data_IF_364962488708
#
_entry.id   IF_364962488708
#
_cell.length_a   1.000
_cell.length_b   1.000
_cell.length_c   1.000
_cell.angle_alpha   90.00
_cell.angle_beta   90.00
_cell.angle_gamma   90.00
#
_symmetry.space_group_name_H-M   'P 1'
#
loop_
_entity.id
_entity.type
_entity.pdbx_description
1 polymer ?
#
# COMPACT_ATOMS: atom_id res chain seq x y z
N UNK A 1 4.81 -2.04 -17.67
CA UNK A 1 5.23 -2.27 -16.08
C UNK A 1 6.28 -0.90 -16.32
N UNK A 2 7.03 -0.44 -17.36
CA UNK A 2 7.61 0.43 -17.43
C UNK A 2 7.23 1.87 -16.61
N UNK A 3 6.52 2.30 -16.72
CA UNK A 3 5.87 3.37 -16.37
C UNK A 3 5.51 3.40 -14.84
N UNK A 4 5.01 2.34 -14.22
CA UNK A 4 4.79 2.06 -12.63
C UNK A 4 6.59 2.15 -12.17
N UNK A 5 7.36 1.51 -12.85
CA UNK A 5 8.87 1.34 -12.08
C UNK A 5 9.31 3.13 -12.02
N UNK A 6 9.55 4.05 -13.15
CA UNK A 6 9.43 5.27 -13.55
C UNK A 6 8.79 5.87 -12.37
N UNK A 7 7.78 5.70 -12.01
CA UNK A 7 6.51 6.36 -10.90
C UNK A 7 6.86 6.38 -9.70
N UNK A 8 7.43 5.08 -9.40
CA UNK A 8 7.74 4.30 -8.06
C UNK A 8 9.06 3.99 -7.64
N UNK A 9 10.56 5.08 -7.50
CA UNK A 9 11.56 4.97 -7.35
C UNK A 9 12.01 4.18 -6.05
N UNK A 10 11.20 4.13 -5.15
CA UNK A 10 11.08 3.46 -4.03
C UNK A 10 11.26 1.87 -4.31
N UNK A 11 10.86 1.87 -4.96
CA UNK A 11 11.12 -0.09 -4.94
C UNK A 11 12.07 -0.24 -5.01
N UNK A 12 13.00 0.48 -5.49
CA UNK A 12 14.83 0.05 -5.32
C UNK A 12 14.58 -0.14 -3.76
N UNK A 13 14.13 0.10 -3.27
CA UNK A 13 14.36 0.06 -1.38
C UNK A 13 14.13 -1.84 -0.92
N UNK A 14 13.12 -1.91 -1.50
CA UNK A 14 12.70 -3.81 -1.69
C UNK A 14 14.15 -4.51 -2.02
N UNK A 15 14.98 -5.08 -1.56
CA UNK A 15 15.86 -5.99 -2.01
C UNK A 15 15.38 -7.20 -2.40
N UNK A 16 14.46 -7.81 -2.01
CA UNK A 16 13.88 -9.37 -2.61
C UNK A 16 13.15 -8.41 -4.22
N UNK A 17 13.98 -9.09 -5.30
CA UNK A 17 13.59 -8.97 -6.62
C UNK A 17 12.29 -9.42 -6.77
N UNK A 18 11.77 -10.83 -6.10
CA UNK A 18 10.94 -11.67 -5.87
C UNK A 18 9.52 -10.00 -5.58
N UNK A 19 9.56 -9.83 -4.78
CA UNK A 19 9.17 -9.21 -3.51
C UNK A 19 8.79 -7.95 -4.74
N UNK A 20 9.76 -7.71 -5.09
CA UNK A 20 9.65 -5.86 -5.74
C UNK A 20 8.89 -6.04 -7.05
N UNK A 21 9.00 -7.28 -7.98
CA UNK A 21 8.52 -7.70 -8.78
C UNK A 21 7.01 -7.69 -8.69
N UNK A 22 6.67 -8.26 -7.31
CA UNK A 22 4.96 -8.62 -7.33
C UNK A 22 4.77 -7.13 -6.55
N UNK A 23 5.25 -5.72 -6.28
CA UNK A 23 4.78 -4.70 -5.81
C UNK A 23 4.54 -4.15 -7.22
N UNK A 24 5.26 -4.41 -8.01
CA UNK A 24 5.21 -3.44 -9.14
C UNK A 24 4.50 -3.89 -10.70
N UNK A 25 3.85 -5.48 -10.46
CA UNK A 25 2.55 -5.98 -11.10
C UNK A 25 1.45 -5.89 -10.22
N UNK A 26 1.32 -5.92 -8.91
CA UNK A 26 0.46 -5.43 -8.09
C UNK A 26 -0.36 -3.80 -8.68
N UNK A 27 0.70 -3.09 -9.05
CA UNK A 27 0.44 -1.74 -9.08
C UNK A 27 -0.45 -1.27 -10.66
N UNK A 28 0.74 -2.43 -11.69
CA UNK A 28 0.34 -2.58 -12.64
C UNK A 28 -0.85 -2.75 -13.25
N UNK A 29 -1.47 -4.41 -12.37
CA UNK A 29 -2.51 -4.73 -12.65
C UNK A 29 -3.56 -4.36 -11.75
N UNK A 30 -3.49 -3.32 -11.64
CA UNK A 30 -4.41 -2.35 -10.86
C UNK A 30 -4.85 -1.05 -11.61
N UNK A 31 -4.03 -0.45 -12.55
CA UNK A 31 -3.98 0.42 -13.57
C UNK A 31 -4.44 -0.28 -14.84
N UNK A 32 -4.43 -1.09 -15.25
CA UNK A 32 -4.91 -1.78 -16.36
C UNK A 32 -6.09 -2.14 -16.07
N UNK A 33 -6.62 -2.03 -15.11
CA UNK A 33 -8.10 -2.34 -15.17
C UNK A 33 -9.02 -0.84 -14.05
N UNK A 34 -8.49 0.05 -14.27
CA UNK A 34 -8.93 1.34 -13.91
C UNK A 34 -8.88 2.25 -15.65
N UNK A 35 -9.64 3.21 -15.71
CA UNK A 35 -9.84 3.94 -17.22
C UNK A 35 -8.39 4.83 -16.57
N UNK A 36 -7.18 5.09 -15.97
CA UNK A 36 -6.56 5.59 -15.70
C UNK A 36 -4.99 4.67 -16.26
N UNK A 37 -4.46 5.57 -17.05
CA UNK A 37 -2.90 5.71 -17.22
C UNK A 37 -1.72 4.81 -16.30
N UNK A 38 -1.41 6.32 -15.55
CA UNK A 38 -0.79 6.79 -14.30
C UNK A 38 -1.48 6.87 -13.16
N UNK A 39 -0.05 6.46 -11.84
CA UNK A 39 -0.74 6.54 -10.73
C UNK A 39 -0.93 8.32 -10.35
N UNK A 40 -0.32 8.76 -11.22
CA UNK A 40 -0.64 10.38 -10.37
C UNK A 40 -1.90 11.06 -10.83
N UNK A 41 -2.68 10.30 -12.14
CA UNK A 41 -3.78 10.67 -12.77
C UNK A 41 -5.20 10.32 -11.51
N UNK A 42 -4.64 9.30 -10.59
CA UNK A 42 -5.44 9.30 -9.36
C UNK A 42 -5.73 10.77 -9.02
N UNK A 43 -7.01 10.88 -8.51
CA UNK A 43 -7.30 12.05 -7.78
C UNK A 43 -6.57 11.71 -5.97
N UNK A 44 -5.88 12.58 -5.94
CA UNK A 44 -5.22 12.72 -4.15
C UNK A 44 -6.14 13.17 -3.17
N UNK A 45 -7.00 12.05 -2.80
CA UNK A 45 -7.98 12.31 -2.28
C UNK A 45 -8.35 10.80 -0.84
N UNK A 46 -8.44 10.92 0.13
CA UNK A 46 -9.37 10.07 1.28
C UNK A 46 -10.36 9.28 0.59
N UNK A 47 -11.35 9.22 0.11
CA UNK A 47 -12.41 8.66 -0.55
C UNK A 47 -12.62 9.19 -1.84
N UNK A 48 -13.23 8.80 -3.02
CA UNK A 48 -14.54 9.43 -3.24
C UNK A 48 -15.23 10.39 -3.16
N UNK A 49 -15.20 11.36 -3.75
CA UNK A 49 -15.89 12.78 -3.64
C UNK A 49 -15.52 13.96 -2.58
N UNK A 50 -14.48 13.09 -1.98
CA UNK A 50 -13.82 14.01 -0.87
C UNK A 50 -12.93 15.13 -1.03
N UNK A 51 -12.83 16.47 -0.68
CA UNK A 51 -11.41 17.20 -0.74
C UNK A 51 -10.43 16.65 -1.67
N UNK A 52 -10.15 17.08 -2.66
CA UNK A 52 -8.50 17.14 -2.87
C UNK A 52 -7.63 17.12 -2.42
N UNK A 53 -6.35 17.01 -2.48
CA UNK A 53 -4.98 17.78 -2.21
C UNK A 53 -4.77 19.55 -2.42
N UNK A 54 -4.78 19.88 -1.73
CA UNK A 54 -4.41 21.62 -2.42
C UNK A 54 -3.20 21.25 -2.85
N UNK A 55 -2.02 20.59 -3.05
CA UNK A 55 -0.85 20.69 -3.97
C UNK A 55 -0.37 19.04 -3.39
N UNK A 56 0.03 18.76 -4.73
CA UNK A 56 0.64 17.17 -5.21
C UNK A 56 -0.20 16.42 -5.20
N UNK A 57 0.14 15.01 -6.12
CA UNK A 57 -0.50 14.49 -6.38
C UNK A 57 -0.93 13.27 -5.53
N UNK A 58 -1.31 11.62 -6.06
CA UNK A 58 -1.90 10.63 -5.24
C UNK A 58 -0.50 10.16 -5.29
N UNK A 59 0.69 10.29 -6.44
CA UNK A 59 1.71 9.40 -6.07
C UNK A 59 2.70 10.09 -5.16
N UNK A 60 2.62 11.44 -5.01
CA UNK A 60 3.68 12.62 -3.85
C UNK A 60 2.88 11.72 -2.52
N UNK A 61 1.66 11.41 -2.07
CA UNK A 61 1.54 11.14 -1.33
C UNK A 61 2.15 8.83 -0.79
N UNK A 62 1.60 8.47 -1.98
CA UNK A 62 2.51 7.07 -1.90
C UNK A 62 3.84 7.07 -1.55
N UNK A 63 4.77 7.57 -1.85
CA UNK A 63 5.89 7.89 -2.19
C UNK A 63 6.15 8.41 -0.67
N UNK A 64 5.76 9.66 -0.27
CA UNK A 64 6.08 10.25 1.39
C UNK A 64 5.29 9.41 2.23
N UNK A 65 4.42 8.51 2.21
CA UNK A 65 4.24 7.10 3.03
C UNK A 65 5.63 6.17 2.96
N UNK A 66 5.96 5.87 1.93
CA UNK A 66 7.01 4.86 1.73
C UNK A 66 8.31 5.64 2.24
N UNK A 67 8.65 6.70 2.36
CA UNK A 67 9.69 7.40 2.98
C UNK A 67 9.69 7.35 4.42
N UNK A 68 8.53 7.85 4.98
CA UNK A 68 7.71 7.76 6.39
C UNK A 68 8.38 6.46 6.90
N UNK A 69 7.88 5.49 6.75
CA UNK A 69 7.58 4.28 6.86
C UNK A 69 8.82 3.60 7.15
N UNK A 70 9.52 3.41 5.95
CA UNK A 70 11.09 3.33 6.26
C UNK A 70 11.83 4.32 7.00
N UNK A 71 11.94 5.38 7.03
CA UNK A 71 12.66 6.08 8.01
C UNK A 71 12.68 5.71 9.58
N UNK A 72 10.99 5.30 9.79
CA UNK A 72 10.58 5.16 11.40
C UNK A 72 10.54 3.60 11.42
N UNK A 73 11.02 2.43 10.59
CA UNK A 73 11.23 1.52 10.98
C UNK A 73 12.81 1.17 11.23
N UNK A 74 13.74 1.93 10.27
CA UNK A 74 14.92 1.67 10.76
C UNK A 74 14.84 2.45 11.62
N UNK A 75 14.91 3.53 12.18
CA UNK A 75 14.75 3.87 13.46
C UNK A 75 14.56 3.21 14.90
N UNK A 76 13.20 2.80 14.50
CA UNK A 76 13.09 1.47 15.20
C UNK A 76 13.98 0.15 15.31
N UNK A 77 14.32 -0.26 14.40
CA UNK A 77 15.32 -1.10 14.31
C UNK A 77 16.28 -0.84 15.10
N UNK A 78 17.29 0.71 15.30
CA UNK A 78 18.23 0.77 15.70
C UNK A 78 17.65 0.74 17.41
N UNK A 79 16.84 1.17 17.64
CA UNK A 79 16.47 1.36 18.91
C UNK A 79 16.38 0.04 19.94
N UNK A 80 15.74 -1.12 18.93
CA UNK A 80 15.75 -2.31 19.42
C UNK A 80 15.37 -3.40 18.42
N UNK A 81 16.58 -3.69 18.36
CA UNK A 81 17.47 -4.42 17.61
C UNK A 81 16.75 -6.13 17.54
N UNK A 82 16.18 -6.68 18.71
CA UNK A 82 14.95 -7.80 19.03
C UNK A 82 13.32 -7.44 17.94
N UNK A 83 13.53 -6.27 17.61
CA UNK A 83 12.17 -5.93 17.12
C UNK A 83 12.29 -6.74 15.71
N UNK A 84 11.05 -7.63 15.14
CA UNK A 84 11.24 -8.34 14.05
C UNK A 84 10.72 -7.57 12.49
N UNK A 85 11.09 -6.26 12.53
CA UNK A 85 11.19 -5.29 11.05
C UNK A 85 11.33 -6.17 10.09
N UNK A 86 10.83 -6.42 9.09
CA UNK A 86 11.57 -6.82 7.58
C UNK A 86 11.38 -5.54 6.86
N UNK A 87 12.26 -5.50 6.32
CA UNK A 87 12.27 -3.77 6.24
C UNK A 87 11.89 -3.98 4.08
N UNK A 88 11.88 -4.52 3.71
CA UNK A 88 11.60 -4.93 2.66
C UNK A 88 9.80 -5.25 2.34
N UNK A 89 9.81 -6.19 3.36
CA UNK A 89 7.89 -6.18 3.85
C UNK A 89 7.42 -4.88 4.07
N UNK A 90 7.96 -4.29 4.92
CA UNK A 90 7.68 -2.90 4.89
C UNK A 90 7.51 -1.64 3.91
N UNK A 91 8.45 -1.62 2.96
CA UNK A 91 8.54 -1.17 2.10
C UNK A 91 7.33 -1.13 1.10
N UNK A 92 7.36 -2.57 0.80
CA UNK A 92 5.85 -3.43 -0.14
C UNK A 92 4.41 -2.71 0.62
N UNK A 93 4.65 -3.06 2.19
CA UNK A 93 3.28 -2.67 2.72
C UNK A 93 3.13 -1.21 2.14
N UNK A 94 3.98 -0.23 2.46
CA UNK A 94 3.82 1.46 2.29
C UNK A 94 3.80 1.48 0.89
N UNK A 95 4.30 1.20 -0.12
CA UNK A 95 3.80 1.08 -1.55
C UNK A 95 2.55 0.78 -2.24
N UNK A 96 1.98 -0.19 -0.95
CA UNK A 96 0.55 -0.90 -2.00
C UNK A 96 -0.38 -0.63 -1.05
N UNK A 97 -0.11 0.59 0.03
CA UNK A 97 -1.85 0.20 1.05
C UNK A 97 -2.26 1.06 0.25
N UNK A 98 -2.28 1.74 -0.86
CA UNK A 98 -3.71 3.10 -2.08
C UNK A 98 -3.79 1.70 -3.32
N UNK A 99 -3.25 0.58 -2.95
CA UNK A 99 -3.27 -0.10 -4.17
C UNK A 99 -4.63 0.21 -4.90
N UNK A 100 -5.89 -0.20 -4.22
CA UNK A 100 -7.16 -0.18 -4.51
C UNK A 100 -7.71 0.86 -5.20
N UNK A 101 -7.07 1.91 -5.40
CA UNK A 101 -7.53 3.55 -5.51
C UNK A 101 -7.66 3.64 -6.94
N UNK A 102 -7.04 2.78 -7.94
CA UNK A 102 -7.63 2.80 -9.36
C UNK A 102 -8.54 2.59 -9.80
N UNK A 103 -9.29 1.17 -9.04
CA UNK A 103 -10.63 1.27 -8.80
C UNK A 103 -11.40 1.51 -8.37
N UNK A 104 -11.10 2.29 -7.10
CA UNK A 104 -11.92 3.32 -6.50
C UNK A 104 -12.50 4.49 -6.74
N UNK A 105 -11.57 4.92 -7.79
CA UNK A 105 -11.77 6.70 -8.38
C UNK A 105 -12.45 6.20 -9.90
N UNK A 106 -12.03 5.50 -10.10
CA UNK A 106 -12.15 5.46 -11.51
C UNK A 106 -13.85 5.85 -12.12
N UNK A 107 -13.91 6.28 -12.72
CA UNK A 107 -15.15 6.85 -13.08
C UNK A 107 -16.51 5.92 -13.99
N UNK A 108 -15.67 5.02 -14.72
CA UNK A 108 -16.25 4.24 -15.52
C UNK A 108 -16.60 2.89 -14.75
N UNK A 109 -15.80 2.73 -13.44
CA UNK A 109 -16.76 1.48 -12.53
C UNK A 109 -17.34 2.12 -11.15
N UNK A 110 -17.17 3.84 -11.48
CA UNK A 110 -17.83 4.74 -9.84
C UNK A 110 -19.13 4.60 -10.67
N UNK A 111 -20.16 4.01 -10.78
CA UNK A 111 -21.78 3.47 -11.00
C UNK A 111 -21.94 3.72 -10.01
N UNK A 112 -22.30 4.75 -8.51
CA UNK A 112 -22.85 4.50 -6.87
C UNK A 112 -22.18 3.59 -6.19
N UNK A 113 -21.67 4.20 -5.45
CA UNK A 113 -21.85 4.07 -3.83
C UNK A 113 -22.25 2.49 -3.72
N UNK A 114 -21.65 1.43 -4.10
CA UNK A 114 -21.92 0.18 -3.23
C UNK A 114 -20.63 0.43 -2.28
N UNK A 115 -20.67 0.37 -1.56
CA UNK A 115 -19.43 -0.51 -0.12
C UNK A 115 -19.01 -1.51 -0.78
N UNK A 116 -17.90 -1.46 -0.87
CA UNK A 116 -17.09 -3.16 -1.20
C UNK A 116 -17.07 -3.53 0.22
N UNK A 117 -17.89 -4.73 0.41
CA UNK A 117 -17.85 -5.22 1.57
C UNK A 117 -15.76 -5.46 1.81
N UNK A 118 -15.31 -4.71 3.30
CA UNK A 118 -14.21 -5.36 3.01
C UNK A 118 -13.55 -6.52 3.17
N UNK A 119 -12.82 -6.83 2.35
CA UNK A 119 -12.16 -8.52 2.35
C UNK A 119 -12.24 -8.69 3.59
N UNK A 120 -13.14 -9.59 3.91
CA UNK A 120 -12.97 -10.25 5.21
C UNK A 120 -11.41 -10.10 6.12
N UNK A 121 -11.65 -9.35 7.04
CA UNK A 121 -10.49 -8.78 8.07
C UNK A 121 -10.31 -10.15 8.47
N UNK A 122 -9.07 -10.65 8.10
CA UNK A 122 -8.51 -12.03 8.58
C UNK A 122 -8.44 -11.98 9.60
N UNK A 123 -9.81 -12.24 10.64
CA UNK A 123 -10.27 -12.65 12.14
C UNK A 123 -9.53 -14.38 11.92
N UNK A 124 -7.79 -13.52 12.03
CA UNK A 124 -7.54 -14.94 12.86
C UNK A 124 -8.33 -15.57 14.07
N UNK A 125 -9.21 -16.31 13.94
CA UNK A 125 -10.05 -17.03 15.32
C UNK A 125 -9.35 -16.33 16.18
N UNK A 126 -9.38 -15.84 16.94
CA UNK A 126 -9.00 -15.76 18.55
C UNK A 126 -9.29 -16.54 19.58
N UNK A 127 -8.71 -17.68 18.79
CA UNK A 127 -8.74 -19.36 20.12
C UNK A 127 -7.94 -18.57 21.22
N UNK A 128 -8.25 -18.44 21.69
CA UNK A 128 -7.90 -18.14 23.65
C UNK A 128 -6.19 -19.44 23.24
N UNK A 129 -5.17 -18.40 23.74
CA UNK A 129 -3.88 -19.60 24.22
C UNK A 129 -4.78 -20.05 25.44
N UNK A 130 -4.82 -21.03 26.01
CA UNK A 130 -4.93 -21.85 27.10
C UNK A 130 -3.61 -21.94 27.19
N UNK A 131 -2.68 -21.26 28.21
CA UNK A 131 -1.80 -21.54 28.92
C UNK A 131 -1.84 -22.42 30.13
N UNK A 132 -2.26 -23.75 29.81
CA UNK A 132 -2.30 -24.69 31.10
C UNK A 132 -0.76 -24.66 31.89
N UNK A 133 -0.77 -23.44 32.87
CA UNK A 133 -0.01 -23.61 34.26
C UNK A 133 -0.10 -24.45 34.93
N UNK A 134 0.54 -25.74 35.02
CA UNK A 134 0.73 -27.00 36.14
C UNK A 134 2.25 -26.75 36.34
N UNK A 135 1.73 -26.90 38.24
CA UNK A 135 3.30 -26.89 38.40
C UNK A 135 2.55 -27.65 39.58
#
# INVERSE_FOLDING_TARGET
>A
METVTASLPELAEIRDAALRDKVARAWAWSLARSSFNAIDEIPGSGVPDSPRMKRGTQLDHIRGVARLALAMGDEMKSRFPELPIDRDLLAACALCHDVGKPFEFDPDTSGAGAPTPSPPACRRSATPCTASTSA
#
